data_IF_929879472949
#
_entry.id   IF_929879472949
#
_cell.length_a   1.000
_cell.length_b   1.000
_cell.length_c   1.000
_cell.angle_alpha   90.00
_cell.angle_beta   90.00
_cell.angle_gamma   90.00
#
_symmetry.space_group_name_H-M   'P 1'
#
loop_
_entity.id
_entity.type
_entity.pdbx_description
1 polymer ?
#
# COMPACT_ATOMS: atom_id res chain seq x y z
N UNK A 1 -12.27 -14.63 1.36
CA UNK A 1 -12.90 -14.38 2.86
C UNK A 1 -12.99 -12.52 2.77
N UNK A 2 -12.09 -11.75 3.15
CA UNK A 2 -12.49 -10.26 3.05
C UNK A 2 -13.48 -9.09 2.32
N UNK A 3 -13.65 -9.85 0.96
CA UNK A 3 -14.89 -9.29 0.43
C UNK A 3 -16.49 -9.63 0.60
N UNK A 4 -16.66 -10.85 1.83
CA UNK A 4 -17.57 -11.45 2.19
C UNK A 4 -18.62 -10.47 3.76
N UNK A 5 -17.29 -10.20 4.16
CA UNK A 5 -17.10 -9.39 5.36
C UNK A 5 -17.68 -8.18 5.16
N UNK A 6 -16.71 -7.29 4.32
CA UNK A 6 -17.23 -5.68 3.91
C UNK A 6 -18.62 -5.58 3.06
N UNK A 7 -19.43 -7.01 2.41
CA UNK A 7 -20.78 -6.24 2.07
C UNK A 7 -21.87 -7.03 3.24
N UNK A 8 -21.34 -7.95 4.08
CA UNK A 8 -22.25 -7.98 5.21
C UNK A 8 -22.26 -6.97 6.20
N UNK A 9 -21.16 -6.30 6.58
CA UNK A 9 -21.04 -5.19 7.11
C UNK A 9 -21.69 -3.60 6.55
N UNK A 10 -21.62 -3.60 5.05
CA UNK A 10 -22.18 -2.76 4.28
C UNK A 10 -24.12 -2.81 4.67
N UNK A 11 -24.44 -4.24 4.65
CA UNK A 11 -25.86 -4.53 4.57
C UNK A 11 -26.68 -3.92 5.81
N UNK A 12 -25.95 -4.85 6.36
CA UNK A 12 -26.23 -4.48 8.59
C UNK A 12 -25.88 -3.67 9.00
N UNK A 13 -24.78 -2.60 8.58
CA UNK A 13 -24.11 -1.31 9.16
C UNK A 13 -24.12 -0.19 8.57
N UNK A 14 -24.73 -0.38 7.07
CA UNK A 14 -25.08 1.10 6.02
C UNK A 14 -24.04 1.17 5.82
N UNK A 15 -22.39 0.78 5.96
CA UNK A 15 -21.11 1.96 5.66
C UNK A 15 -21.13 1.95 4.38
N UNK A 16 -20.87 3.37 4.02
CA UNK A 16 -20.93 3.74 2.53
C UNK A 16 -19.16 3.99 2.20
N UNK A 17 -18.83 3.95 2.98
CA UNK A 17 -16.94 4.47 2.81
C UNK A 17 -16.18 3.99 3.81
N UNK A 18 -15.23 3.70 3.68
CA UNK A 18 -14.31 2.99 4.44
C UNK A 18 -12.62 3.33 3.83
N UNK A 19 -12.34 4.16 5.49
CA UNK A 19 -10.63 3.89 5.13
C UNK A 19 -9.62 2.44 5.36
N UNK A 20 -8.49 2.33 4.77
CA UNK A 20 -7.86 1.29 4.77
C UNK A 20 -6.53 1.54 5.22
N UNK A 21 -6.06 0.69 6.37
CA UNK A 21 -4.47 0.39 6.81
C UNK A 21 -4.53 -0.85 6.79
N UNK A 22 -3.08 -0.70 5.65
CA UNK A 22 -2.14 -2.17 6.03
C UNK A 22 -0.78 -2.02 6.20
N UNK A 23 -0.34 -3.32 6.62
CA UNK A 23 1.14 -3.37 7.31
C UNK A 23 1.64 -4.66 6.21
N UNK A 24 3.09 -4.22 5.83
CA UNK A 24 3.58 -5.56 5.42
C UNK A 24 2.97 -6.38 3.83
N UNK A 25 2.50 -7.38 4.23
CA UNK A 25 1.49 -8.19 3.08
C UNK A 25 0.01 -7.45 2.99
N UNK A 26 -0.39 -6.90 4.67
CA UNK A 26 -1.81 -6.52 4.37
C UNK A 26 -2.26 -5.50 3.37
N UNK A 27 -0.91 -4.83 2.74
CA UNK A 27 -1.09 -3.52 1.88
C UNK A 27 -1.28 -4.64 0.36
N UNK A 28 -0.53 -5.75 0.24
CA UNK A 28 -0.87 -6.32 -0.95
C UNK A 28 -2.33 -6.89 -1.02
N UNK A 29 -2.84 -7.42 0.42
CA UNK A 29 -4.45 -7.65 0.20
C UNK A 29 -4.94 -6.53 -0.19
N UNK A 30 -5.06 -5.56 0.40
CA UNK A 30 -5.83 -4.14 0.20
C UNK A 30 -5.34 -3.99 -1.39
N UNK A 31 -4.68 -4.28 -2.30
CA UNK A 31 -4.51 -4.49 -4.08
C UNK A 31 -5.40 -5.29 -4.64
N UNK A 32 -5.34 -6.36 -4.06
CA UNK A 32 -6.16 -7.60 -4.52
C UNK A 32 -7.23 -7.21 -4.46
N UNK A 33 -7.78 -6.53 -3.14
CA UNK A 33 -9.14 -6.28 -2.55
C UNK A 33 -9.69 -5.16 -3.51
N UNK A 34 -8.72 -4.42 -3.93
CA UNK A 34 -9.00 -3.25 -5.14
C UNK A 34 -9.44 -3.77 -6.30
N UNK A 35 -8.50 -4.40 -6.93
CA UNK A 35 -8.24 -5.20 -8.66
C UNK A 35 -9.89 -6.00 -8.19
N UNK A 36 -10.11 -6.04 -7.53
CA UNK A 36 -11.39 -7.05 -8.09
C UNK A 36 -12.88 -6.39 -7.15
N UNK A 37 -12.99 -5.07 -6.56
CA UNK A 37 -14.03 -4.45 -5.58
C UNK A 37 -14.17 -3.24 -6.59
N UNK A 38 -12.79 -2.19 -6.49
CA UNK A 38 -13.13 -1.44 -6.66
C UNK A 38 -14.42 -0.16 -7.55
N UNK A 39 -14.63 -1.27 -8.55
CA UNK A 39 -15.70 -0.79 -9.45
C UNK A 39 -17.08 -1.48 -9.28
N UNK A 40 -17.08 -2.41 -8.28
CA UNK A 40 -18.64 -3.36 -8.27
C UNK A 40 -19.02 -2.37 -7.24
N UNK A 41 -20.33 -2.46 -7.95
CA UNK A 41 -21.71 -1.96 -7.33
C UNK A 41 -22.40 -2.88 -6.12
N UNK A 42 -22.37 -2.19 -5.15
CA UNK A 42 -22.88 -2.92 -3.33
C UNK A 42 -21.84 -3.09 -2.57
N UNK A 43 -20.66 -2.30 -3.20
CA UNK A 43 -19.30 -2.12 -2.15
C UNK A 43 -19.43 -0.50 -1.59
N UNK A 44 -18.71 -0.69 -0.54
CA UNK A 44 -18.41 0.63 0.47
C UNK A 44 -17.13 1.20 -0.22
N UNK A 45 -17.27 2.67 -0.74
CA UNK A 45 -15.88 3.65 -1.13
C UNK A 45 -14.79 3.74 -0.31
N UNK A 46 -13.81 3.42 -1.05
CA UNK A 46 -12.65 3.56 -0.48
C UNK A 46 -12.03 5.28 0.10
N UNK A 47 -12.25 5.54 0.83
CA UNK A 47 -11.53 7.27 0.88
C UNK A 47 -10.41 7.31 0.92
N UNK A 48 -9.73 6.78 2.07
CA UNK A 48 -8.49 6.96 2.39
C UNK A 48 -7.69 5.86 2.51
N UNK A 49 -6.39 5.54 2.28
CA UNK A 49 -5.53 4.19 2.54
C UNK A 49 -3.86 4.95 3.19
N UNK A 50 -3.51 3.90 4.34
CA UNK A 50 -2.18 4.12 4.92
C UNK A 50 -1.74 2.56 4.22
N UNK A 51 -0.92 2.54 3.92
CA UNK A 51 0.33 1.65 3.08
C UNK A 51 1.71 1.65 4.17
N UNK A 52 1.89 1.10 4.97
CA UNK A 52 3.32 0.88 5.84
C UNK A 52 3.93 -0.46 5.52
N UNK A 53 5.07 -0.03 5.05
CA UNK A 53 5.91 -1.08 4.20
C UNK A 53 5.43 -2.38 3.47
N UNK A 54 4.78 -1.52 2.92
CA UNK A 54 4.45 -2.40 1.82
C UNK A 54 5.23 -2.95 0.69
N UNK A 55 5.42 -4.49 0.44
CA UNK A 55 6.27 -4.85 0.02
C UNK A 55 6.32 -4.92 -1.87
N UNK A 56 5.54 -4.03 -2.55
CA UNK A 56 4.88 -3.98 -3.75
C UNK A 56 5.10 -4.72 -4.79
N UNK A 57 7.07 -4.29 -5.14
CA UNK A 57 7.39 -4.80 -5.91
C UNK A 57 8.82 -5.99 -5.63
N UNK A 58 7.70 -6.61 -4.41
CA UNK A 58 8.40 -7.82 -4.02
C UNK A 58 9.81 -7.95 -2.58
N UNK A 59 10.35 -8.75 -2.14
CA UNK A 59 11.05 -8.88 -1.09
C UNK A 59 12.59 -9.58 -1.56
N UNK A 60 13.47 -9.45 -0.51
CA UNK A 60 15.07 -9.74 -1.24
C UNK A 60 15.73 -10.81 -0.43
N UNK A 61 14.63 -11.33 0.07
CA UNK A 61 15.30 -12.74 0.76
C UNK A 61 14.27 -13.83 0.66
N UNK A 62 14.98 -15.17 0.60
CA UNK A 62 14.52 -16.47 0.57
C UNK A 62 12.71 -16.46 0.00
N UNK A 63 11.80 -16.41 -0.90
CA UNK A 63 10.40 -16.38 -1.47
C UNK A 63 10.37 -17.34 -2.86
N UNK A 64 9.34 -17.50 -2.80
CA UNK A 64 8.52 -18.04 -3.89
C UNK A 64 8.40 -16.94 -5.42
N UNK A 65 9.23 -17.01 -6.45
CA UNK A 65 9.49 -15.97 -7.47
C UNK A 65 8.61 -15.32 -7.56
N UNK A 66 7.50 -15.85 -7.71
CA UNK A 66 6.38 -14.64 -7.76
C UNK A 66 6.13 -13.31 -7.06
N UNK A 67 7.17 -13.35 -5.76
CA UNK A 67 6.96 -12.60 -4.61
C UNK A 67 8.18 -11.87 -4.21
N UNK A 68 8.99 -12.41 -5.16
CA UNK A 68 10.70 -12.19 -5.02
C UNK A 68 10.59 -11.08 -5.34
N UNK A 69 11.58 -10.06 -4.81
CA UNK A 69 11.72 -8.49 -5.74
C UNK A 69 13.18 -9.08 -6.75
N UNK A 70 12.89 -8.48 -7.66
CA UNK A 70 13.93 -8.38 -9.30
C UNK A 70 14.62 -7.98 -8.55
N UNK A 71 16.40 -8.93 -8.94
CA UNK A 71 17.46 -7.99 -9.37
C UNK A 71 17.53 -7.02 -10.35
N UNK A 72 18.43 -6.21 -9.08
CA UNK A 72 18.54 -4.73 -9.86
C UNK A 72 17.75 -3.93 -10.09
N UNK A 73 16.80 -4.28 -9.45
CA UNK A 73 15.16 -3.10 -9.14
C UNK A 73 15.19 -1.87 -9.39
N UNK A 74 15.17 -0.92 -10.13
CA UNK A 74 15.58 0.55 -10.14
C UNK A 74 13.86 1.25 -10.21
N UNK A 75 13.48 2.18 -9.59
CA UNK A 75 12.21 3.34 -10.47
C UNK A 75 12.39 4.19 -11.65
N UNK A 76 12.02 4.48 -12.17
CA UNK A 76 11.83 5.81 -12.95
C UNK A 76 11.21 6.75 -12.29
N UNK A 77 11.26 8.16 -12.87
CA UNK A 77 10.49 9.57 -11.54
C UNK A 77 9.13 9.18 -11.90
N UNK A 78 8.45 7.86 -12.36
CA UNK A 78 6.74 7.51 -12.30
C UNK A 78 6.82 6.43 -11.37
N UNK A 79 7.87 6.22 -10.52
CA UNK A 79 7.89 5.14 -9.77
C UNK A 79 7.78 3.81 -10.19
N UNK A 80 7.86 3.75 -11.88
CA UNK A 80 7.70 2.63 -12.57
C UNK A 80 8.63 1.48 -12.40
N UNK A 81 8.77 0.54 -12.07
CA UNK A 81 10.05 -0.51 -11.73
C UNK A 81 10.53 -0.70 -13.56
N UNK A 82 12.23 -0.90 -13.47
CA UNK A 82 12.76 -0.93 -15.34
C UNK A 82 12.22 -3.06 -14.94
N UNK A 83 11.96 -3.80 -13.67
CA UNK A 83 11.41 -5.33 -13.70
C UNK A 83 10.47 -5.80 -13.12
N UNK A 84 9.21 -6.52 -13.24
CA UNK A 84 8.45 -6.59 -12.05
C UNK A 84 8.17 -7.95 -12.31
N UNK A 85 8.43 -8.47 -10.86
CA UNK A 85 7.44 -9.93 -10.45
C UNK A 85 6.04 -10.54 -11.15
N UNK A 86 5.59 -11.31 -10.86
CA UNK A 86 4.40 -11.74 -11.13
C UNK A 86 3.16 -11.02 -10.56
N UNK A 87 3.57 -11.06 -9.16
CA UNK A 87 2.41 -10.03 -8.21
C UNK A 87 2.32 -8.36 -8.59
N UNK A 88 3.17 -8.47 -8.58
CA UNK A 88 3.69 -6.58 -9.52
C UNK A 88 3.03 -6.95 -10.72
N UNK A 89 3.14 -7.81 -11.62
CA UNK A 89 2.13 -7.33 -12.72
C UNK A 89 0.82 -7.37 -12.38
N UNK A 90 0.23 -7.98 -11.50
CA UNK A 90 -0.88 -8.29 -11.17
C UNK A 90 -1.37 -7.04 -10.63
N UNK A 91 -1.01 -6.26 -9.85
CA UNK A 91 -1.41 -5.62 -9.05
C UNK A 91 -1.22 -4.13 -9.58
N UNK A 92 -0.43 -3.97 -10.86
CA UNK A 92 -0.26 -2.71 -12.12
C UNK A 92 -1.11 -2.54 -12.54
N UNK A 93 -2.40 -3.62 -13.04
CA UNK A 93 -3.47 -3.86 -13.64
C UNK A 93 -4.61 -2.65 -12.69
N UNK A 94 -4.14 -2.49 -11.31
CA UNK A 94 -5.22 -1.27 -11.00
C UNK A 94 -4.90 0.27 -11.58
N UNK A 95 -3.73 0.07 -12.03
CA UNK A 95 -3.24 1.56 -12.85
C UNK A 95 -4.24 2.05 -13.65
N UNK A 96 -5.53 1.32 -14.38
CA UNK A 96 -6.05 1.77 -15.31
C UNK A 96 -7.48 2.00 -14.62
N UNK A 97 -7.86 1.21 -13.73
CA UNK A 97 -9.27 1.02 -12.88
C UNK A 97 -9.04 1.51 -11.69
N UNK A 98 -8.27 2.40 -10.89
CA UNK A 98 -8.41 3.01 -9.99
C UNK A 98 -8.97 4.05 -9.86
N UNK A 99 -9.87 4.65 -8.62
CA UNK A 99 -10.58 5.79 -8.37
C UNK A 99 -9.83 6.96 -8.87
N UNK A 100 -10.51 7.55 -9.94
CA UNK A 100 -10.00 8.87 -10.22
C UNK A 100 -10.87 9.42 -9.24
N UNK A 101 -9.21 10.32 -9.27
CA UNK A 101 -9.43 11.53 -8.07
C UNK A 101 -10.25 11.40 -6.48
N UNK A 102 -10.50 10.15 -6.15
CA UNK A 102 -11.12 9.58 -4.99
C UNK A 102 -10.50 9.48 -4.11
N UNK A 103 -9.34 8.58 -3.76
CA UNK A 103 -8.77 7.87 -2.81
C UNK A 103 -7.26 9.02 -2.66
N UNK A 104 -7.36 9.03 -1.33
CA UNK A 104 -5.96 9.55 -0.91
C UNK A 104 -4.84 8.76 -0.11
N UNK A 105 -3.72 8.60 -0.76
CA UNK A 105 -2.57 7.49 -0.09
C UNK A 105 -1.95 8.02 0.27
N UNK A 106 -1.69 7.88 1.58
CA UNK A 106 -0.12 7.50 2.57
C UNK A 106 0.57 6.65 2.47
N UNK A 107 1.82 6.69 2.15
CA UNK A 107 2.83 5.30 2.01
C UNK A 107 3.47 5.89 2.95
N UNK A 108 3.80 5.17 4.09
CA UNK A 108 5.14 5.13 4.72
C UNK A 108 6.07 3.88 5.06
N UNK A 109 6.95 4.55 5.22
CA UNK A 109 8.14 3.71 4.84
C UNK A 109 9.25 3.40 6.02
N UNK A 110 10.05 2.75 6.31
CA UNK A 110 11.12 2.92 7.60
C UNK A 110 12.44 2.76 6.54
N UNK A 111 13.06 3.62 6.86
CA UNK A 111 14.39 3.27 6.87
C UNK A 111 15.85 3.41 8.40
N UNK A 112 16.06 2.19 8.45
CA UNK A 112 17.27 1.97 9.59
C UNK A 112 18.17 2.06 9.40
N UNK A 113 18.72 2.64 7.72
CA UNK A 113 19.81 2.74 7.08
C UNK A 113 19.68 1.91 5.99
N UNK A 114 20.61 2.28 4.74
CA UNK A 114 20.32 1.56 3.71
C UNK A 114 19.54 1.27 2.79
N UNK A 115 18.34 2.07 2.78
CA UNK A 115 16.97 1.91 2.50
C UNK A 115 16.17 1.12 2.59
N UNK A 116 16.39 0.97 3.44
CA UNK A 116 15.08 -0.34 4.11
C UNK A 116 14.94 -0.48 5.56
N UNK A 117 13.64 -0.90 5.86
CA UNK A 117 12.90 -0.89 7.08
C UNK A 117 13.69 -2.33 7.86
N UNK A 118 14.71 -3.25 7.56
CA UNK A 118 15.26 -4.43 7.78
C UNK A 118 14.10 -5.45 7.27
N UNK A 119 13.42 -5.45 6.52
CA UNK A 119 12.75 -6.54 6.17
C UNK A 119 12.14 -6.10 4.57
N UNK A 120 11.70 -5.08 4.21
CA UNK A 120 11.01 -4.52 3.05
C UNK A 120 12.06 -3.24 2.36
N UNK A 121 12.87 -3.51 1.30
CA UNK A 121 13.32 -2.75 0.21
C UNK A 121 12.37 -1.13 0.10
N UNK A 122 13.13 -0.24 0.34
CA UNK A 122 12.22 0.68 0.69
C UNK A 122 11.65 1.23 -1.54
N UNK A 123 12.56 0.81 -2.13
CA UNK A 123 12.53 0.78 -3.40
C UNK A 123 11.31 -0.43 -3.98
N UNK A 124 11.02 -1.59 -3.62
CA UNK A 124 9.80 -2.18 -3.40
C UNK A 124 8.51 -1.37 -2.60
N UNK A 125 8.36 -0.49 -1.73
CA UNK A 125 7.79 0.33 -1.52
C UNK A 125 6.85 1.27 -1.45
N UNK A 126 8.23 2.21 -2.71
CA UNK A 126 8.29 3.49 -3.40
C UNK A 126 7.24 3.08 -5.04
N UNK A 127 7.57 1.85 -5.17
CA UNK A 127 6.94 1.59 -6.40
C UNK A 127 5.46 1.83 -6.53
N UNK A 128 4.83 1.81 -5.41
CA UNK A 128 3.28 1.89 -5.43
C UNK A 128 2.48 3.32 -6.09
N UNK A 129 3.86 4.14 -6.45
CA UNK A 129 3.01 4.96 -6.80
C UNK A 129 2.81 5.07 -8.36
N UNK A 130 3.44 3.73 -8.91
CA UNK A 130 3.11 2.89 -10.39
C UNK A 130 2.07 3.10 -10.17
N UNK A 131 1.40 1.90 -9.46
CA UNK A 131 0.62 1.45 -9.37
C UNK A 131 -0.72 2.14 -9.50
N UNK A 132 -0.65 3.06 -8.73
CA UNK A 132 -1.67 4.04 -8.17
C UNK A 132 -2.23 4.95 -9.33
N UNK A 133 -0.95 5.41 -10.17
CA UNK A 133 -0.67 6.28 -11.07
C UNK A 133 -1.14 7.75 -10.76
N UNK A 134 -1.57 8.64 -11.70
CA UNK A 134 -2.30 9.72 -11.45
C UNK A 134 -3.72 9.78 -11.36
N UNK A 135 -3.97 8.54 -10.69
CA UNK A 135 -5.16 8.98 -10.42
C UNK A 135 -5.92 8.75 -8.82
N UNK A 136 -5.15 8.66 -8.44
CA UNK A 136 -5.21 8.88 -6.43
C UNK A 136 -5.86 10.47 -6.78
N UNK A 137 -6.59 10.78 -5.27
CA UNK A 137 -7.03 12.19 -5.12
C UNK A 137 -5.52 13.21 -4.53
N UNK A 138 -4.61 12.20 -3.99
CA UNK A 138 -3.40 12.42 -3.57
C UNK A 138 -2.35 11.39 -3.20
N UNK A 139 -1.36 11.12 -3.32
CA UNK A 139 -0.51 10.03 -2.53
C UNK A 139 0.74 11.34 -2.14
N UNK A 140 0.94 10.26 -1.05
CA UNK A 140 2.20 11.41 0.17
C UNK A 140 3.20 10.62 0.26
N UNK A 141 4.53 10.44 0.37
CA UNK A 141 5.34 9.02 0.69
C UNK A 141 5.44 10.03 2.30
N UNK A 142 5.71 9.21 2.98
CA UNK A 142 6.54 9.43 5.08
C UNK A 142 7.62 8.58 4.39
N UNK A 143 8.53 9.19 4.85
CA UNK A 143 9.69 7.68 5.49
C UNK A 143 9.98 9.15 6.84
N UNK A 144 10.22 7.25 8.02
CA UNK A 144 10.48 7.44 9.29
C UNK A 144 12.17 6.96 9.09
N UNK A 145 13.53 7.13 9.91
CA UNK A 145 14.22 6.70 10.01
C UNK A 145 14.64 6.33 11.52
N UNK A 146 16.15 5.63 11.88
CA UNK A 146 16.74 5.04 12.79
C UNK A 146 15.66 4.40 13.61
N UNK A 147 16.12 3.53 14.31
CA UNK A 147 15.47 2.01 15.38
C UNK A 147 14.14 1.95 15.05
N UNK A 148 13.07 2.67 15.16
CA UNK A 148 11.63 2.68 15.67
C UNK A 148 11.71 2.78 13.91
N UNK A 149 12.10 2.87 12.96
CA UNK A 149 11.65 2.51 12.19
C UNK A 149 11.77 1.39 11.19
N UNK A 150 12.22 0.17 12.30
CA UNK A 150 12.43 -1.30 11.90
C UNK A 150 10.56 -1.58 11.59
N UNK A 151 10.77 -2.60 10.68
CA UNK A 151 9.72 -3.20 9.77
C UNK A 151 8.73 -3.60 11.08
N UNK A 152 9.18 -4.36 12.25
CA UNK A 152 7.76 -4.77 13.21
C UNK A 152 7.50 -3.38 14.38
N UNK A 153 9.07 -2.57 14.35
CA UNK A 153 8.71 -0.97 14.82
C UNK A 153 7.85 0.08 14.41
N UNK A 154 7.50 0.25 13.08
CA UNK A 154 6.87 0.96 12.47
C UNK A 154 5.01 1.48 12.49
N UNK A 155 4.50 -0.05 13.53
CA UNK A 155 3.30 -0.10 14.04
C UNK A 155 3.03 0.06 15.60
N UNK A 156 4.50 -0.13 16.40
CA UNK A 156 4.74 0.99 17.40
C UNK A 156 5.50 1.91 17.82
N UNK A 157 5.34 2.80 16.71
CA UNK A 157 6.04 3.81 15.89
C UNK A 157 5.22 5.27 16.76
N UNK A 158 4.92 6.02 17.78
CA UNK A 158 4.37 7.30 18.25
C UNK A 158 4.33 8.01 17.08
N UNK A 159 5.53 8.35 16.25
CA UNK A 159 5.17 9.35 14.97
C UNK A 159 4.28 8.96 14.40
N UNK A 160 4.76 7.39 13.78
CA UNK A 160 3.75 6.71 12.80
C UNK A 160 2.32 6.85 12.98
N UNK A 161 1.86 6.88 14.83
CA UNK A 161 0.47 6.86 15.12
C UNK A 161 0.15 8.20 14.96
N UNK A 162 0.99 9.01 15.27
CA UNK A 162 0.48 10.42 14.78
C UNK A 162 0.21 11.22 13.63
N UNK A 163 1.13 10.31 12.45
CA UNK A 163 1.09 10.41 11.20
C UNK A 163 -0.47 9.75 10.44
N UNK A 164 -0.57 9.24 11.17
CA UNK A 164 -1.55 7.88 10.62
C UNK A 164 -3.30 8.80 11.59
N UNK A 165 -3.26 8.87 12.66
CA UNK A 165 -4.52 9.55 13.33
C UNK A 165 -4.74 11.61 12.13
N UNK A 166 -3.69 12.03 12.18
CA UNK A 166 -3.93 13.30 11.28
C UNK A 166 -4.06 13.02 10.17
N UNK A 167 -3.39 11.71 9.06
CA UNK A 167 -4.14 11.44 7.93
C UNK A 167 -5.21 11.39 7.75
N UNK A 168 -5.74 10.21 8.62
CA UNK A 168 -7.34 9.58 8.92
C UNK A 168 -8.20 10.51 9.39
N UNK A 169 -8.20 11.40 10.34
CA UNK A 169 -8.95 11.79 10.87
C UNK A 169 -8.98 13.56 11.13
N UNK A 170 -7.59 14.01 10.50
CA UNK A 170 -7.45 15.11 10.57
C UNK A 170 -6.95 15.93 11.92
N UNK A 171 -6.55 15.24 12.84
CA UNK A 171 -6.50 15.45 14.47
C UNK A 171 -5.55 15.00 14.70
#
# INVERSE_FOLDING_TARGET
MQRMWLRLYRKNYKIRSINMVGHSLGNISIMYYMLNNVNKKGMPRLNKIVNMAGHFAGLNFEVPEDIRQPQNLKLDKNGKPNKMNATYRQMAKLRSIYPKNQVKVLNIIGDIGGKTDGTVPNVSSLSLKYIIGNRAKSYRVMKFTGKNARHSRLHENAQVDKALIMFLWNK
#
